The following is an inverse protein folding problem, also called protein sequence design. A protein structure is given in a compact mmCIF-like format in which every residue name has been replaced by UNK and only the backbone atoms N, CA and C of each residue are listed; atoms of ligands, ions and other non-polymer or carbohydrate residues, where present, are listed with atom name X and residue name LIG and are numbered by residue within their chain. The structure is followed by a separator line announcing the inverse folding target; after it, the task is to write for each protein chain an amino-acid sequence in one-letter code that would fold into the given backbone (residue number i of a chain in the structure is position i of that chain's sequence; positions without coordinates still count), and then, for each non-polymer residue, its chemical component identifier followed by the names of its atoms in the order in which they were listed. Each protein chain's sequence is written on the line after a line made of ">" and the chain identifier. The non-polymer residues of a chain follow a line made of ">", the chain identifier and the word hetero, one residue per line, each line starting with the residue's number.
data_IF_610258648183
#
_entry.id   IF_610258648183
#
_cell.length_a   1.000
_cell.length_b   1.000
_cell.length_c   1.000
_cell.angle_alpha   90.00
_cell.angle_beta   90.00
_cell.angle_gamma   90.00
#
_symmetry.space_group_name_H-M   'P 1'
#
loop_
_entity.id
_entity.type
_entity.pdbx_description
1 polymer ?
#
# COMPACT_ATOMS: atom_id res chain seq x y z
N UNK A 1 1.41 -45.24 -16.28
CA UNK A 1 2.65 -45.44 -15.33
C UNK A 1 2.31 -44.51 -14.58
N UNK A 2 2.14 -44.77 -13.16
CA UNK A 2 1.92 -44.27 -11.75
C UNK A 2 3.66 -44.17 -11.54
N UNK A 3 3.64 -43.17 -10.93
CA UNK A 3 4.81 -42.48 -10.14
C UNK A 3 4.61 -41.36 -9.08
N UNK A 4 4.12 -42.48 -7.53
CA UNK A 4 3.77 -41.21 -6.41
C UNK A 4 5.03 -41.00 -5.84
N UNK A 5 5.23 -39.72 -5.52
CA UNK A 5 6.32 -39.30 -4.59
C UNK A 5 5.95 -38.44 -3.62
N UNK A 6 5.85 -39.50 -2.79
CA UNK A 6 6.59 -39.31 -0.80
C UNK A 6 6.28 -38.13 -0.32
N UNK A 7 5.81 -37.88 0.69
CA UNK A 7 5.74 -37.13 1.86
C UNK A 7 7.14 -36.69 2.39
N UNK A 8 7.48 -35.20 3.37
CA UNK A 8 8.69 -35.11 3.77
C UNK A 8 7.93 -34.17 4.96
N UNK A 9 7.72 -35.15 6.09
CA UNK A 9 7.21 -34.05 7.09
C UNK A 9 8.26 -33.28 7.55
N UNK A 10 8.27 -32.13 7.85
CA UNK A 10 9.45 -31.31 8.63
C UNK A 10 8.85 -31.15 10.04
N UNK A 11 9.32 -31.47 11.22
CA UNK A 11 9.22 -31.71 12.55
C UNK A 11 9.65 -30.03 13.14
N UNK A 12 8.58 -29.91 13.82
CA UNK A 12 8.73 -28.20 14.63
C UNK A 12 9.95 -28.69 15.54
N UNK A 13 11.11 -27.71 16.12
CA UNK A 13 11.56 -27.63 16.76
C UNK A 13 11.00 -26.50 18.15
N UNK A 14 10.09 -26.76 18.72
CA UNK A 14 10.08 -25.87 19.73
C UNK A 14 11.11 -25.29 20.68
N UNK A 15 11.80 -24.21 20.86
CA UNK A 15 12.89 -24.25 21.73
C UNK A 15 11.68 -22.78 22.39
N UNK A 16 11.82 -22.84 23.77
CA UNK A 16 11.11 -22.03 24.81
C UNK A 16 12.59 -21.68 25.37
N UNK A 17 12.26 -19.82 25.71
CA UNK A 17 13.91 -18.89 26.54
C UNK A 17 12.86 -18.33 26.70
N UNK A 18 12.67 -18.52 28.43
CA UNK A 18 12.10 -17.57 29.78
C UNK A 18 13.35 -16.86 29.97
N UNK A 19 13.08 -15.12 29.33
CA UNK A 19 14.15 -14.76 30.73
C UNK A 19 13.46 -13.86 31.46
N UNK A 20 13.48 -14.01 32.63
CA UNK A 20 12.88 -13.04 33.42
C UNK A 20 13.75 -12.04 34.31
N UNK A 21 13.52 -10.58 33.90
CA UNK A 21 14.45 -9.72 34.39
C UNK A 21 13.46 -8.80 35.25
N UNK A 22 13.94 -8.49 36.25
CA UNK A 22 13.43 -8.02 37.60
C UNK A 22 14.15 -6.38 37.65
N UNK A 23 13.20 -5.35 38.29
CA UNK A 23 13.46 -4.18 37.86
C UNK A 23 13.29 -3.72 39.46
N UNK A 24 13.53 -3.46 40.22
CA UNK A 24 14.02 -2.69 41.39
C UNK A 24 13.70 -1.17 41.30
N UNK A 25 12.03 -0.92 42.38
CA UNK A 25 11.90 0.45 42.28
C UNK A 25 12.61 1.07 43.51
N UNK A 26 13.28 1.78 43.57
CA UNK A 26 13.77 3.58 44.19
C UNK A 26 13.34 4.44 44.46
N UNK A 27 12.10 4.70 45.65
CA UNK A 27 11.69 4.99 46.62
C UNK A 27 13.03 6.30 46.76
N UNK A 28 13.09 7.93 46.37
CA UNK A 28 13.81 8.79 47.15
C UNK A 28 12.71 9.88 47.14
N UNK A 29 12.01 10.09 48.55
CA UNK A 29 11.47 11.47 48.55
C UNK A 29 12.48 12.53 48.96
N UNK A 30 12.10 13.81 48.54
CA UNK A 30 13.12 14.77 49.39
C UNK A 30 11.72 15.81 49.15
N UNK A 31 11.42 16.35 50.79
CA UNK A 31 10.94 17.79 51.25
C UNK A 31 11.75 18.68 51.10
N UNK A 32 11.06 19.50 50.43
CA UNK A 32 12.26 20.73 50.52
C UNK A 32 11.18 21.62 51.04
N UNK A 33 11.07 22.49 52.05
CA UNK A 33 10.48 24.02 52.05
C UNK A 33 10.41 24.97 51.12
N UNK A 34 9.59 26.16 50.93
CA UNK A 34 9.89 27.36 49.94
C UNK A 34 10.06 28.37 50.94
N UNK A 35 11.40 28.41 50.37
CA UNK A 35 12.00 29.99 50.93
C UNK A 35 11.53 31.06 50.06
N UNK A 36 11.26 32.49 50.85
CA UNK A 36 10.62 33.56 50.33
C UNK A 36 11.14 33.95 49.05
N UNK A 37 11.25 34.35 47.98
CA UNK A 37 11.68 34.93 46.90
C UNK A 37 11.35 36.12 46.92
N UNK A 38 12.24 37.13 46.71
CA UNK A 38 12.26 38.50 46.87
C UNK A 38 11.62 38.93 44.76
N UNK A 39 10.16 40.05 45.09
CA UNK A 39 9.87 39.93 44.03
C UNK A 39 10.33 40.60 42.78
N UNK A 40 10.87 40.65 41.73
CA UNK A 40 11.78 41.14 41.29
C UNK A 40 10.54 41.98 40.35
N UNK A 41 10.65 43.11 39.73
CA UNK A 41 10.14 44.23 38.98
C UNK A 41 9.78 43.40 37.67
N UNK A 42 8.22 43.17 37.44
CA UNK A 42 8.23 42.42 35.61
C UNK A 42 9.04 43.37 34.83
N UNK A 43 9.34 42.82 33.81
CA UNK A 43 9.85 43.50 32.64
C UNK A 43 8.78 43.51 31.69
N UNK A 44 8.81 45.34 30.94
CA UNK A 44 7.77 45.46 30.08
C UNK A 44 7.65 43.80 29.38
N UNK A 45 5.99 44.02 28.82
CA UNK A 45 5.32 42.87 27.95
C UNK A 45 6.05 42.85 26.78
N UNK A 46 7.09 41.75 26.07
CA UNK A 46 6.90 41.91 24.73
C UNK A 46 5.76 41.29 24.11
N UNK A 47 5.42 41.93 23.13
CA UNK A 47 4.25 42.03 22.14
C UNK A 47 4.92 40.45 21.45
N UNK A 48 3.60 39.79 21.15
CA UNK A 48 3.69 38.21 20.63
C UNK A 48 4.58 38.60 19.39
N UNK A 49 5.70 38.03 19.00
CA UNK A 49 5.96 38.01 17.15
C UNK A 49 5.19 37.35 17.00
N UNK A 50 4.75 37.58 15.59
CA UNK A 50 3.57 36.64 14.56
C UNK A 50 4.37 35.66 14.58
N UNK A 51 3.94 34.16 15.14
CA UNK A 51 4.48 33.07 14.85
C UNK A 51 4.53 32.46 13.34
N UNK A 52 5.43 32.57 12.39
CA UNK A 52 5.22 32.19 11.23
C UNK A 52 4.23 31.24 10.96
N UNK A 53 3.60 30.53 9.78
CA UNK A 53 2.99 29.66 10.10
C UNK A 53 4.03 28.23 9.75
N UNK A 54 3.36 27.37 10.35
CA UNK A 54 4.21 26.14 10.79
C UNK A 54 4.09 25.38 9.33
N UNK A 55 5.19 25.66 8.56
CA UNK A 55 5.10 24.63 6.88
C UNK A 55 4.65 23.15 7.68
N UNK A 56 3.22 23.07 7.16
CA UNK A 56 3.11 21.22 7.63
C UNK A 56 4.03 20.67 6.78
N UNK A 57 4.31 19.58 6.97
CA UNK A 57 5.20 18.83 6.35
C UNK A 57 4.38 17.70 5.92
N UNK A 58 4.58 17.46 4.22
CA UNK A 58 3.53 16.63 3.90
C UNK A 58 3.68 15.09 4.45
N UNK A 59 2.20 14.69 4.80
CA UNK A 59 1.81 13.65 5.38
C UNK A 59 1.97 12.67 4.46
N UNK A 60 2.89 11.81 5.07
CA UNK A 60 3.17 10.33 4.16
C UNK A 60 1.83 9.74 3.60
N UNK A 61 2.27 9.53 2.31
CA UNK A 61 0.90 8.78 2.18
C UNK A 61 0.35 7.44 2.26
N UNK A 62 -0.82 7.26 3.11
CA UNK A 62 -1.49 6.02 3.16
C UNK A 62 -0.86 5.21 2.33
N UNK A 63 -1.12 3.54 2.83
CA UNK A 63 -1.98 2.57 1.67
C UNK A 63 -2.98 2.43 1.12
N UNK A 64 -4.26 2.83 1.76
CA UNK A 64 -5.03 3.02 0.90
C UNK A 64 -5.05 3.98 0.04
N UNK A 65 -4.39 5.34 0.07
CA UNK A 65 -4.46 6.03 -0.82
C UNK A 65 -3.61 5.66 -1.63
N UNK A 66 -2.42 5.23 -1.91
CA UNK A 66 -1.58 4.66 -2.41
C UNK A 66 -2.50 3.43 -3.60
N UNK A 67 -3.02 2.50 -3.13
CA UNK A 67 -3.80 1.86 -3.61
C UNK A 67 -4.71 2.32 -4.41
N UNK A 68 -5.34 3.21 -4.18
CA UNK A 68 -6.23 4.32 -5.51
C UNK A 68 -5.60 4.68 -6.00
N UNK A 69 -4.17 5.35 -5.76
CA UNK A 69 -3.47 5.93 -7.08
C UNK A 69 -2.76 4.87 -8.26
N UNK A 70 -2.58 3.76 -7.45
CA UNK A 70 -1.82 2.81 -8.06
C UNK A 70 -2.90 2.05 -8.84
N UNK A 71 -4.37 2.08 -8.63
CA UNK A 71 -5.16 1.79 -9.82
C UNK A 71 -5.65 2.77 -10.61
N UNK A 72 -5.81 4.08 -10.15
CA UNK A 72 -5.67 5.23 -11.22
C UNK A 72 -4.33 4.41 -12.50
N UNK A 73 -3.24 4.08 -11.95
CA UNK A 73 -2.20 3.84 -12.69
C UNK A 73 -2.58 2.69 -13.63
N UNK A 74 -3.47 1.99 -13.38
CA UNK A 74 -2.95 0.55 -14.29
C UNK A 74 -4.16 0.78 -15.14
N UNK A 75 -5.57 1.72 -14.82
CA UNK A 75 -6.02 2.00 -16.31
C UNK A 75 -5.82 2.96 -17.26
N UNK A 76 -4.90 4.23 -16.61
CA UNK A 76 -3.47 4.77 -17.54
C UNK A 76 -3.21 4.21 -18.20
N UNK A 77 -2.09 2.85 -17.88
CA UNK A 77 -1.10 2.43 -18.49
C UNK A 77 -2.53 1.07 -19.50
N UNK A 78 -3.56 1.10 -19.01
CA UNK A 78 -4.06 -0.16 -19.93
C UNK A 78 -4.71 0.85 -20.99
N UNK A 79 -4.56 2.10 -21.12
CA UNK A 79 -5.64 2.82 -21.90
C UNK A 79 -4.53 3.26 -23.08
N UNK A 80 -3.37 3.75 -22.40
CA UNK A 80 -2.28 4.38 -23.25
C UNK A 80 -1.55 3.46 -23.51
N UNK A 81 -1.14 2.25 -23.03
CA UNK A 81 0.07 1.21 -23.66
C UNK A 81 1.14 2.19 -22.80
N UNK A 82 1.26 3.01 -22.35
CA UNK A 82 2.47 3.33 -21.50
C UNK A 82 2.61 2.92 -20.16
N UNK A 83 3.75 2.17 -19.79
CA UNK A 83 3.39 1.08 -18.78
C UNK A 83 4.57 1.28 -17.31
N UNK A 84 5.23 2.78 -17.86
CA UNK A 84 6.78 3.22 -17.49
C UNK A 84 6.18 3.17 -15.69
N UNK A 85 5.17 4.14 -15.08
CA UNK A 85 5.01 4.86 -14.56
C UNK A 85 3.80 3.00 -13.12
N UNK A 86 3.34 2.67 -14.05
CA UNK A 86 2.56 1.29 -13.02
C UNK A 86 3.83 0.88 -12.51
N UNK A 87 4.79 0.04 -13.29
CA UNK A 87 6.03 -0.88 -13.68
C UNK A 87 6.38 0.08 -12.55
N UNK A 88 6.97 1.05 -12.13
CA UNK A 88 7.78 1.73 -10.64
C UNK A 88 6.95 1.41 -9.98
N UNK A 89 5.48 1.43 -10.00
CA UNK A 89 4.60 1.36 -8.49
C UNK A 89 4.41 -0.14 -8.23
N UNK A 90 4.85 -1.12 -8.79
CA UNK A 90 4.67 -2.55 -8.89
C UNK A 90 5.98 -3.32 -9.35
N UNK A 91 6.87 -3.13 -8.90
CA UNK A 91 8.26 -3.95 -9.44
C UNK A 91 8.34 -5.67 -9.15
N UNK A 92 7.46 -5.58 -7.65
CA UNK A 92 7.87 -7.05 -7.17
C UNK A 92 6.49 -7.33 -7.17
N UNK A 93 5.42 -7.37 -8.19
CA UNK A 93 4.06 -7.79 -8.34
C UNK A 93 4.65 -8.70 -9.42
N UNK A 94 4.29 -9.81 -9.28
CA UNK A 94 4.71 -10.63 -10.90
C UNK A 94 3.29 -10.61 -11.64
N UNK A 95 2.51 -10.94 -10.87
CA UNK A 95 0.91 -10.34 -11.77
C UNK A 95 0.63 -8.97 -12.94
N UNK A 96 1.60 -7.68 -11.73
CA UNK A 96 1.22 -7.00 -11.95
C UNK A 96 2.05 -6.38 -13.28
N UNK A 97 3.71 -7.32 -13.18
CA UNK A 97 4.40 -7.03 -14.62
C UNK A 97 3.90 -8.08 -15.74
N UNK A 98 3.55 -9.01 -15.68
CA UNK A 98 2.60 -9.88 -16.82
C UNK A 98 1.23 -8.99 -17.22
N UNK A 99 0.89 -8.61 -16.30
CA UNK A 99 -0.57 -7.27 -17.06
C UNK A 99 0.62 -6.21 -18.28
N UNK A 100 1.45 -5.54 -17.63
CA UNK A 100 1.70 -4.79 -18.09
C UNK A 100 2.64 -4.83 -19.68
N UNK A 101 2.88 -6.36 -19.20
CA UNK A 101 3.90 -7.15 -20.73
C UNK A 101 2.77 -7.53 -21.84
N UNK A 102 1.33 -7.44 -21.47
CA UNK A 102 0.26 -7.87 -22.19
C UNK A 102 -0.07 -6.56 -22.97
N UNK A 103 0.08 -5.78 -21.98
CA UNK A 103 -0.78 -4.99 -22.79
C UNK A 103 0.81 -3.84 -23.83
N UNK A 104 1.76 -3.93 -23.33
CA UNK A 104 2.89 -3.21 -24.40
C UNK A 104 2.96 -4.19 -25.61
N UNK A 105 2.71 -5.78 -25.54
CA UNK A 105 2.28 -6.47 -26.69
C UNK A 105 1.19 -6.08 -27.52
N UNK A 106 -0.17 -5.73 -26.78
CA UNK A 106 -1.16 -5.56 -27.54
C UNK A 106 -1.17 -4.11 -28.48
N UNK A 107 -0.33 -3.00 -27.46
CA UNK A 107 -0.17 -1.78 -28.32
C UNK A 107 1.34 -1.84 -29.66
N UNK A 108 1.83 -2.57 -29.34
CA UNK A 108 3.09 -2.83 -30.07
C UNK A 108 2.67 -3.62 -31.34
N UNK A 109 1.64 -4.39 -31.32
CA UNK A 109 0.94 -5.16 -32.70
C UNK A 109 -0.27 -3.74 -33.01
N UNK A 110 -0.04 -2.54 -32.58
CA UNK A 110 -1.49 -1.23 -33.16
C UNK A 110 -2.44 -2.23 -32.42
N UNK A 111 -2.65 -2.58 -31.71
CA UNK A 111 -4.19 -3.02 -30.70
C UNK A 111 -4.34 -2.33 -29.67
N UNK A 112 -5.61 -2.21 -29.20
CA UNK A 112 -6.06 -1.44 -27.71
C UNK A 112 -6.51 -1.92 -26.39
N UNK A 113 -6.89 -0.96 -25.69
CA UNK A 113 -7.61 -1.40 -24.64
C UNK A 113 -8.40 -0.27 -24.30
N UNK A 114 -10.02 -0.24 -24.17
CA UNK A 114 -10.08 0.91 -23.77
C UNK A 114 -11.15 0.25 -22.47
N UNK A 115 -10.89 0.79 -20.63
CA UNK A 115 -11.58 0.41 -19.97
C UNK A 115 -11.06 1.69 -18.50
N UNK A 116 -12.71 1.79 -18.39
CA UNK A 116 -12.59 2.89 -17.67
C UNK A 116 -12.04 3.07 -16.08
N UNK A 117 -11.44 1.72 -15.59
CA UNK A 117 -10.98 1.79 -14.07
C UNK A 117 -12.13 0.63 -13.20
N UNK A 118 -11.13 0.74 -12.20
CA UNK A 118 -11.93 0.06 -11.15
C UNK A 118 -12.91 1.28 -10.07
N UNK A 119 -13.60 1.33 -10.06
CA UNK A 119 -14.65 2.13 -8.94
C UNK A 119 -14.51 1.13 -7.96
N UNK A 120 -13.69 1.80 -6.99
CA UNK A 120 -12.80 1.16 -5.75
C UNK A 120 -14.47 1.24 -4.70
N UNK A 121 -14.97 0.25 -4.43
CA UNK A 121 -16.05 0.16 -3.11
C UNK A 121 -15.24 0.57 -1.57
N UNK A 122 -14.95 -0.62 -1.78
CA UNK A 122 -13.49 -0.27 0.06
C UNK A 122 -12.38 -0.95 0.28
N UNK A 123 -11.78 -0.55 0.72
CA UNK A 123 -10.16 -1.14 1.27
C UNK A 123 -10.40 -1.60 2.85
N UNK A 124 -10.00 -2.72 3.01
CA UNK A 124 -9.87 -3.01 4.14
C UNK A 124 -8.43 -4.18 4.50
N UNK A 125 -8.09 -3.40 5.48
CA UNK A 125 -6.90 -4.24 5.97
C UNK A 125 -6.71 -5.66 6.07
N UNK A 126 -6.24 -6.24 5.89
CA UNK A 126 -6.65 -7.70 6.10
C UNK A 126 -4.85 -8.90 6.90
N UNK A 127 -5.42 -9.50 8.43
CA UNK A 127 -4.46 -9.86 8.67
C UNK A 127 -4.28 -8.59 9.92
N UNK A 128 -2.82 -8.84 10.33
CA UNK A 128 -2.08 -8.02 11.41
C UNK A 128 -0.86 -7.31 10.80
N UNK A 129 -0.37 -7.33 10.12
CA UNK A 129 0.76 -7.16 8.96
C UNK A 129 0.37 -5.75 8.61
N UNK A 130 -1.01 -5.49 8.59
CA UNK A 130 -1.22 -4.45 7.80
C UNK A 130 -0.80 -3.95 6.53
N UNK A 131 -0.27 -5.00 6.04
CA UNK A 131 -0.14 -4.69 4.22
C UNK A 131 -0.59 -5.26 3.63
N UNK A 132 -1.52 -6.00 3.69
CA UNK A 132 -2.28 -6.80 3.01
C UNK A 132 -3.97 -6.40 2.80
N UNK A 133 -4.50 -5.39 1.84
CA UNK A 133 -5.74 -5.16 2.00
C UNK A 133 -6.59 -5.91 0.93
N UNK A 134 -7.90 -6.24 1.29
CA UNK A 134 -9.21 -6.75 0.44
C UNK A 134 -10.12 -5.37 -0.02
N UNK A 135 -9.99 -5.13 -1.44
CA UNK A 135 -9.90 -4.17 -2.02
C UNK A 135 -11.14 -4.97 -2.71
N UNK A 136 -12.56 -4.26 -2.25
CA UNK A 136 -13.93 -4.26 -3.49
C UNK A 136 -14.19 -3.72 -4.37
N UNK A 137 -14.14 -4.08 -5.98
CA UNK A 137 -14.19 -2.97 -6.51
C UNK A 137 -15.51 -3.27 -7.42
N UNK A 138 -16.00 -2.28 -7.92
CA UNK A 138 -16.94 -2.70 -9.56
C UNK A 138 -15.60 -2.23 -10.66
N UNK A 139 -15.67 -2.99 -11.38
CA UNK A 139 -14.62 -2.68 -12.65
C UNK A 139 -15.69 -2.59 -14.02
N UNK A 140 -15.09 -1.48 -14.10
CA UNK A 140 -16.23 -1.20 -15.67
C UNK A 140 -15.48 -2.22 -17.11
N UNK A 141 -16.65 -2.09 -17.80
CA UNK A 141 -16.72 -3.11 -19.00
C UNK A 141 -14.95 -3.15 -19.91
N UNK A 142 -14.21 -3.19 -20.03
CA UNK A 142 -13.07 -3.51 -21.33
C UNK A 142 -13.61 -4.00 -22.22
N UNK A 143 -13.18 -3.40 -23.14
CA UNK A 143 -13.15 -3.40 -25.09
C UNK A 143 -11.60 -3.42 -24.68
N UNK A 144 -10.76 -4.20 -26.31
CA UNK A 144 -9.81 -4.98 -26.15
C UNK A 144 -9.57 -5.12 -28.32
N UNK A 145 -8.40 -4.97 -28.69
CA UNK A 145 -7.60 -5.45 -29.51
C UNK A 145 -6.47 -5.68 -29.87
N UNK A 146 -6.56 -7.17 -30.02
CA UNK A 146 -4.53 -7.14 -29.95
C UNK A 146 -3.77 -7.03 -30.76
N UNK A 147 -4.17 -6.42 -31.56
CA UNK A 147 -3.06 -6.03 -32.92
C UNK A 147 -4.38 -5.28 -33.56
N UNK A 148 -3.51 -4.15 -34.59
CA UNK A 148 -4.19 -3.73 -35.79
C UNK A 148 -5.18 -4.70 -36.60
N UNK A 149 -6.65 -3.71 -36.83
CA UNK A 149 -7.13 -4.77 -37.87
C UNK A 149 -7.93 -5.97 -37.03
N UNK A 150 -7.46 -6.13 -35.40
CA UNK A 150 -7.63 -7.73 -34.87
C UNK A 150 -9.30 -7.20 -34.40
N UNK A 151 -9.93 -8.39 -34.09
CA UNK A 151 -11.46 -8.45 -33.87
C UNK A 151 -11.71 -8.10 -32.28
N UNK A 152 -12.55 -6.70 -32.12
CA UNK A 152 -12.64 -6.66 -30.92
C UNK A 152 -13.25 -7.35 -29.63
N UNK A 153 -12.83 -8.03 -28.74
CA UNK A 153 -13.14 -8.12 -27.60
C UNK A 153 -13.38 -7.60 -26.45
N UNK A 154 -14.43 -8.09 -25.65
CA UNK A 154 -14.81 -7.54 -24.50
C UNK A 154 -15.38 -8.20 -23.38
N UNK A 155 -15.06 -7.94 -22.32
CA UNK A 155 -15.50 -7.99 -21.01
C UNK A 155 -16.52 -7.39 -20.31
N UNK A 156 -17.28 -7.78 -19.75
CA UNK A 156 -18.70 -6.93 -19.06
C UNK A 156 -18.23 -6.52 -18.23
N UNK A 157 -17.13 -6.34 -17.44
CA UNK A 157 -17.02 -5.69 -16.09
C UNK A 157 -17.96 -6.69 -14.78
N UNK A 158 -18.29 -5.50 -14.20
CA UNK A 158 -19.27 -6.25 -12.72
C UNK A 158 -18.33 -6.45 -11.10
N UNK A 159 -18.74 -6.75 -10.07
CA UNK A 159 -18.11 -6.47 -8.42
C UNK A 159 -17.18 -7.37 -9.06
N UNK A 160 -16.28 -7.22 -8.17
CA UNK A 160 -14.66 -8.08 -7.98
C UNK A 160 -14.19 -7.40 -6.46
N UNK A 161 -13.13 -9.13 -6.43
CA UNK A 161 -12.47 -8.13 -4.94
C UNK A 161 -11.14 -9.07 -5.68
N UNK A 162 -10.42 -8.01 -4.73
CA UNK A 162 -8.48 -8.49 -5.17
C UNK A 162 -8.12 -8.13 -3.61
N UNK A 163 -6.94 -8.93 -3.34
CA UNK A 163 -6.38 -9.09 -2.23
C UNK A 163 -4.96 -8.58 -2.84
N UNK A 164 -4.47 -7.36 -2.43
CA UNK A 164 -3.34 -6.48 -2.55
C UNK A 164 -2.38 -6.19 -1.42
N UNK A 165 -1.09 -6.82 -1.72
CA UNK A 165 -0.19 -6.68 -0.59
C UNK A 165 0.95 -5.64 -1.46
N UNK A 166 1.24 -5.08 -0.04
CA UNK A 166 2.02 -3.34 -0.54
C UNK A 166 2.71 -3.72 0.64
N UNK A 167 4.51 -2.97 0.13
CA UNK A 167 5.42 -2.74 0.68
C UNK A 167 6.02 -1.42 0.80
N UNK A 168 6.68 -1.01 1.99
CA UNK A 168 6.97 0.53 1.68
C UNK A 168 7.89 0.30 0.69
N UNK A 169 8.21 1.52 0.15
CA UNK A 169 9.25 1.75 -0.84
C UNK A 169 9.39 3.43 -0.14
N UNK A 170 10.72 4.05 0.17
CA UNK A 170 11.38 5.14 0.72
C UNK A 170 10.24 5.75 1.37
N UNK A 171 9.48 6.97 1.05
CA UNK A 171 8.03 7.59 1.73
C UNK A 171 6.80 7.06 1.30
N UNK A 172 6.68 6.09 0.30
CA UNK A 172 5.30 5.77 -0.24
C UNK A 172 5.48 4.42 -0.27
N UNK A 173 4.61 3.69 -1.25
CA UNK A 173 4.33 1.87 -1.32
C UNK A 173 4.91 1.60 -2.43
N UNK A 174 4.74 0.52 -2.56
CA UNK A 174 4.51 -0.42 -3.68
C UNK A 174 3.93 -1.77 -3.76
N UNK A 175 3.11 -2.28 -4.83
CA UNK A 175 2.19 -3.57 -4.79
C UNK A 175 3.04 -4.16 -5.10
N UNK A 176 3.63 -5.39 -3.72
CA UNK A 176 4.15 -6.45 -4.60
C UNK A 176 3.32 -8.04 -4.38
N UNK A 177 1.82 -7.92 -4.17
CA UNK A 177 1.38 -9.08 -5.05
C UNK A 177 -0.05 -8.52 -4.95
N UNK A 178 -1.03 -9.04 -6.09
CA UNK A 178 -2.21 -8.78 -6.47
C UNK A 178 -2.82 -10.26 -6.62
N UNK A 179 -3.84 -10.93 -6.15
CA UNK A 179 -4.89 -11.64 -6.71
C UNK A 179 -6.02 -11.36 -6.74
N UNK A 180 -6.72 -12.17 -7.45
CA UNK A 180 -8.10 -11.59 -7.21
C UNK A 180 -8.89 -13.11 -5.94
N UNK A 181 -9.70 -12.66 -5.34
CA UNK A 181 -10.31 -13.32 -4.62
C UNK A 181 -12.14 -13.55 -5.09
N UNK A 182 -11.96 -14.96 -4.50
CA UNK A 182 -13.72 -15.43 -5.16
C UNK A 182 -14.57 -14.46 -4.22
N UNK A 183 -16.12 -13.34 -4.41
CA UNK A 183 -16.29 -12.98 -3.80
C UNK A 183 -17.84 -12.97 -3.22
#
# INVERSE_FOLDING_TARGET
>A
VLTLFSGRHFMYVRRALALTIAVPVLLAGCSDDPEPTPKIPEPPSSSPTPSEPATEEPEAESPEEFIRRWASEEARMENTGDTADYRALSQKCRACIELADLVEQYYEAGGFVEWDGWKIRSIRSRGTSRRAFLVKVNSAPTKYAERAGGKEKSFPGGPGAHLITVAPDGTSWQVVDKSEVAG
#
